data_IF_498949215081
#
_entry.id   IF_498949215081
#
_cell.length_a   1.000
_cell.length_b   1.000
_cell.length_c   1.000
_cell.angle_alpha   90.00
_cell.angle_beta   90.00
_cell.angle_gamma   90.00
#
_symmetry.space_group_name_H-M   'P 1'
#
loop_
_entity.id
_entity.type
_entity.pdbx_description
1 polymer ?
#
# COMPACT_ATOMS: atom_id res chain seq x y z
N UNK A 1 11.59 -5.65 1.24
CA UNK A 1 10.89 -3.80 0.67
C UNK A 1 11.62 -3.81 -0.74
N UNK A 2 12.87 -3.90 -1.04
CA UNK A 2 13.51 -4.16 -2.29
C UNK A 2 12.43 -3.84 -3.64
N UNK A 3 11.56 -4.81 -3.86
CA UNK A 3 10.49 -5.33 -4.57
C UNK A 3 9.42 -4.48 -4.52
N UNK A 4 9.05 -3.47 -3.28
CA UNK A 4 7.85 -2.83 -3.21
C UNK A 4 8.33 -1.92 -3.61
N UNK A 5 10.08 -0.91 -3.25
CA UNK A 5 9.84 0.36 -3.50
C UNK A 5 9.84 -0.33 -5.20
N UNK A 6 10.60 -1.00 -6.26
CA UNK A 6 10.73 -1.30 -7.02
C UNK A 6 9.09 -1.43 -8.18
N UNK A 7 8.28 -2.12 -7.93
CA UNK A 7 6.35 -1.43 -7.92
C UNK A 7 6.23 -0.04 -7.55
N UNK A 8 6.38 0.36 -6.77
CA UNK A 8 6.32 2.43 -6.68
C UNK A 8 7.22 2.77 -7.59
N UNK A 9 8.40 2.78 -7.81
CA UNK A 9 8.59 3.31 -9.07
C UNK A 9 8.81 3.15 -9.98
N UNK A 10 7.92 1.93 -10.56
CA UNK A 10 7.22 1.57 -11.74
C UNK A 10 6.35 2.17 -11.76
N UNK A 11 4.90 2.35 -11.16
CA UNK A 11 3.94 3.30 -10.68
C UNK A 11 4.22 4.80 -10.99
N UNK A 12 5.14 5.02 -10.64
CA UNK A 12 5.81 6.74 -10.76
C UNK A 12 6.13 6.82 -12.00
N UNK A 13 6.48 6.28 -12.79
CA UNK A 13 7.16 5.95 -14.14
C UNK A 13 5.70 5.77 -15.30
N UNK A 14 4.86 5.13 -14.26
CA UNK A 14 3.36 4.59 -15.40
C UNK A 14 2.55 5.99 -15.20
N UNK A 15 2.67 7.01 -13.83
CA UNK A 15 1.91 8.17 -14.07
C UNK A 15 0.78 7.84 -12.95
N UNK A 16 0.75 6.23 -12.01
CA UNK A 16 -0.13 6.09 -11.31
C UNK A 16 0.03 6.24 -9.93
N UNK A 17 1.27 6.63 -9.21
CA UNK A 17 1.74 7.47 -8.38
C UNK A 17 2.87 8.84 -8.66
N UNK A 18 2.32 10.16 -8.30
CA UNK A 18 3.29 11.16 -7.98
C UNK A 18 5.23 10.41 -7.86
N UNK A 19 5.54 11.20 -8.97
CA UNK A 19 7.06 11.41 -8.72
C UNK A 19 7.87 11.60 -7.82
N UNK A 20 7.14 13.07 -7.17
CA UNK A 20 7.28 13.68 -6.14
C UNK A 20 7.45 13.38 -4.87
N UNK A 21 6.72 11.63 -4.26
CA UNK A 21 6.72 11.24 -3.31
C UNK A 21 7.46 10.29 -2.94
N UNK A 22 8.35 9.87 -1.74
CA UNK A 22 9.71 9.21 -1.74
C UNK A 22 8.97 7.87 -1.57
N UNK A 23 9.81 7.34 -2.46
CA UNK A 23 8.99 5.62 -2.86
C UNK A 23 9.84 4.53 -1.77
N UNK A 24 10.94 5.00 -1.01
CA UNK A 24 11.23 3.90 -0.03
C UNK A 24 9.98 4.07 1.15
N UNK A 25 9.52 4.92 1.51
CA UNK A 25 8.75 6.00 2.40
C UNK A 25 7.55 4.89 2.03
N UNK A 26 6.91 5.36 0.78
CA UNK A 26 5.40 4.51 0.54
C UNK A 26 5.35 3.03 0.15
N UNK A 27 7.04 2.72 -0.23
CA UNK A 27 7.22 1.05 0.11
C UNK A 27 6.90 0.44 1.82
N UNK A 28 7.18 1.42 2.75
CA UNK A 28 7.30 0.62 4.21
C UNK A 28 5.88 1.20 4.17
N UNK A 29 5.21 2.16 3.87
CA UNK A 29 4.09 2.05 3.94
C UNK A 29 2.95 1.41 3.76
N UNK A 30 3.30 0.55 2.73
CA UNK A 30 2.63 -0.38 1.85
C UNK A 30 2.64 -1.85 2.79
N UNK A 31 4.04 -2.20 3.09
CA UNK A 31 4.45 -3.18 3.96
C UNK A 31 3.43 -3.23 5.55
N UNK A 32 3.65 -2.25 5.89
CA UNK A 32 3.21 -2.00 7.19
C UNK A 32 1.29 -1.93 7.35
N UNK A 33 1.24 -1.44 6.10
CA UNK A 33 -0.61 -1.43 6.22
C UNK A 33 -1.02 -2.87 5.88
N UNK A 34 -0.19 -3.64 4.95
CA UNK A 34 -0.42 -5.40 4.49
C UNK A 34 -0.05 -6.34 5.69
N UNK A 35 0.59 -6.02 7.03
CA UNK A 35 0.96 -6.39 8.28
C UNK A 35 -0.18 -6.15 9.01
N UNK A 36 -0.64 -4.66 8.79
CA UNK A 36 -2.01 -4.61 9.58
C UNK A 36 -3.31 -5.22 9.21
N UNK A 37 -3.48 -5.14 7.52
CA UNK A 37 -4.72 -6.18 7.25
C UNK A 37 -4.53 -7.41 7.53
N UNK A 38 -3.37 -8.19 7.32
CA UNK A 38 -3.54 -9.39 7.70
C UNK A 38 -3.90 -9.77 9.23
N UNK A 39 -3.22 -8.94 9.89
CA UNK A 39 -3.47 -8.81 11.72
C UNK A 39 -5.41 -8.63 11.36
N UNK A 40 -6.22 -7.76 10.98
CA UNK A 40 -7.48 -7.66 10.90
C UNK A 40 -7.94 -9.05 10.56
N UNK A 41 -7.84 -9.84 9.33
CA UNK A 41 -8.42 -10.64 8.77
C UNK A 41 -7.86 -11.95 9.89
N UNK A 42 -6.78 -12.19 10.66
CA UNK A 42 -6.94 -13.11 11.48
C UNK A 42 -7.42 -12.97 12.66
N UNK A 43 -7.98 -11.52 13.15
CA UNK A 43 -8.89 -11.06 14.13
C UNK A 43 -10.18 -11.40 13.67
N UNK A 44 -10.60 -12.19 12.56
CA UNK A 44 -12.12 -12.36 12.02
C UNK A 44 -12.65 -11.19 11.42
N UNK A 45 -12.23 -9.89 11.31
CA UNK A 45 -12.71 -8.89 10.48
C UNK A 45 -13.61 -9.29 9.14
N UNK A 46 -14.42 -8.24 9.21
CA UNK A 46 -14.95 -8.53 7.72
C UNK A 46 -14.40 -8.48 6.24
N UNK A 47 -14.32 -9.44 5.70
CA UNK A 47 -14.04 -9.19 4.06
C UNK A 47 -14.07 -7.28 3.51
N UNK A 48 -15.34 -7.35 3.81
CA UNK A 48 -15.44 -6.01 3.27
C UNK A 48 -14.83 -4.87 4.13
N UNK A 49 -14.40 -4.86 5.43
CA UNK A 49 -13.87 -3.72 5.84
C UNK A 49 -12.87 -4.02 5.43
N UNK A 50 -11.84 -4.93 5.26
CA UNK A 50 -10.32 -5.60 4.59
C UNK A 50 -10.10 -4.52 3.28
N UNK A 51 -11.07 -4.94 2.62
CA UNK A 51 -11.22 -4.48 1.08
C UNK A 51 -10.94 -2.58 1.15
N UNK A 52 -12.56 -2.52 2.15
CA UNK A 52 -12.08 -0.84 2.03
C UNK A 52 -11.40 -0.08 2.47
N UNK A 53 -10.73 -0.50 3.96
CA UNK A 53 -8.93 0.04 3.86
C UNK A 53 -7.89 -0.26 2.54
N UNK A 54 -7.99 -1.32 2.45
CA UNK A 54 -7.38 -1.48 1.29
C UNK A 54 -7.46 -0.47 -0.01
N UNK A 55 -8.30 -0.06 -0.34
CA UNK A 55 -8.88 1.39 -1.00
C UNK A 55 -7.94 2.47 -0.57
N UNK A 56 -8.49 2.78 0.71
CA UNK A 56 -8.01 3.80 1.30
C UNK A 56 -5.90 3.59 1.15
N UNK A 57 -5.38 2.71 1.60
CA UNK A 57 -4.26 2.69 1.35
C UNK A 57 -4.11 2.76 -0.17
N UNK A 58 -4.10 2.19 -1.18
CA UNK A 58 -4.30 2.55 -2.35
C UNK A 58 -4.12 4.15 -2.63
N UNK A 59 -4.91 4.36 -2.13
CA UNK A 59 -5.69 6.14 -2.52
C UNK A 59 -4.55 7.14 -2.00
N UNK A 60 -3.83 7.12 -0.70
CA UNK A 60 -2.38 7.65 -0.06
C UNK A 60 -1.54 7.26 -0.79
N UNK A 61 -1.25 6.81 -1.53
CA UNK A 61 0.10 6.57 -2.86
C UNK A 61 -0.69 7.59 -3.69
N UNK A 62 -1.43 8.39 -3.94
CA UNK A 62 -1.59 9.31 -5.06
C UNK A 62 -1.02 11.04 -4.62
#
# INVERSE_FOLDING_TARGET
TGVFVAAVQRAQAEGDIPAGHDAPVLARYLVSSIGGLRTMVKAGAPPETVHDIARVVMTALR
#
